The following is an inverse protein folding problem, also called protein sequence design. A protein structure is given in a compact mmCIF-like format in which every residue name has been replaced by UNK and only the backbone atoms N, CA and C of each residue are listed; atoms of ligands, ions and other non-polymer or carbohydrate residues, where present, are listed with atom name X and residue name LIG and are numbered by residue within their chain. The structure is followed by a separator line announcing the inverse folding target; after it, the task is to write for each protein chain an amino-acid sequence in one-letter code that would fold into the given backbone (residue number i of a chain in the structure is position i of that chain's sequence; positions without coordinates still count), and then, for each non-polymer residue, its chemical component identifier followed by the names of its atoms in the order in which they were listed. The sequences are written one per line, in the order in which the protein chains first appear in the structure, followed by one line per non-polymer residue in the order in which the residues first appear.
data_IF_777237000874
#
_entry.id   IF_777237000874
#
_cell.length_a   1.000
_cell.length_b   1.000
_cell.length_c   1.000
_cell.angle_alpha   90.00
_cell.angle_beta   90.00
_cell.angle_gamma   90.00
#
_symmetry.space_group_name_H-M   'P 1'
#
loop_
_entity.id
_entity.type
_entity.pdbx_description
1 polymer ?
#
# COMPACT_ATOMS: atom_id res chain seq x y z
N UNK A 1 58.72 -28.35 2.51
CA UNK A 1 58.30 -26.77 2.68
C UNK A 1 56.53 -26.58 1.87
N UNK A 2 55.51 -26.14 2.58
CA UNK A 2 54.66 -26.81 1.84
C UNK A 2 53.69 -25.11 2.10
N UNK A 3 53.71 -24.77 1.15
CA UNK A 3 52.93 -23.36 1.05
C UNK A 3 51.05 -23.89 1.28
N UNK A 4 50.44 -23.01 2.41
CA UNK A 4 49.27 -23.66 2.67
C UNK A 4 48.86 -22.38 1.87
N UNK A 5 48.04 -22.69 0.86
CA UNK A 5 47.08 -21.33 0.44
C UNK A 5 46.00 -21.35 1.45
N UNK A 6 46.12 -20.16 2.03
CA UNK A 6 45.60 -19.72 3.00
C UNK A 6 43.81 -18.77 2.32
N UNK A 7 42.91 -19.69 2.39
CA UNK A 7 41.85 -19.53 2.09
C UNK A 7 41.14 -17.98 2.61
N UNK A 8 41.19 -16.81 1.32
CA UNK A 8 40.68 -15.99 1.82
C UNK A 8 39.77 -15.68 1.84
N UNK A 9 39.29 -15.09 3.29
CA UNK A 9 37.61 -15.72 3.69
C UNK A 9 36.77 -14.32 3.10
N UNK A 10 36.02 -14.25 1.66
CA UNK A 10 35.80 -13.07 1.16
C UNK A 10 35.18 -11.93 2.10
N UNK A 11 35.78 -11.15 1.50
CA UNK A 11 35.60 -9.59 2.32
C UNK A 11 34.00 -9.28 2.97
N UNK A 12 34.06 -8.41 4.18
CA UNK A 12 33.10 -8.24 4.42
C UNK A 12 31.83 -7.86 4.07
N UNK A 13 32.36 -7.15 2.43
CA UNK A 13 30.69 -6.37 1.73
C UNK A 13 30.04 -7.79 0.77
N UNK A 14 31.27 -8.42 0.65
CA UNK A 14 30.45 -9.96 -0.69
C UNK A 14 29.88 -10.67 0.62
N UNK A 15 29.63 -10.80 2.39
CA UNK A 15 28.63 -11.76 2.91
C UNK A 15 27.49 -10.57 2.89
N UNK A 16 27.84 -10.09 2.85
CA UNK A 16 26.05 -8.83 2.88
C UNK A 16 25.64 -8.68 1.52
N UNK A 17 26.26 -8.54 0.48
CA UNK A 17 25.58 -9.08 -0.47
C UNK A 17 24.92 -9.98 -1.26
N UNK A 18 25.62 -11.62 -0.30
CA UNK A 18 25.27 -13.09 -0.42
C UNK A 18 24.00 -13.16 0.68
N UNK A 19 23.95 -12.59 1.79
CA UNK A 19 22.61 -12.55 2.73
C UNK A 19 21.89 -11.57 1.82
N UNK A 20 21.87 -10.42 1.50
CA UNK A 20 20.34 -10.08 1.06
C UNK A 20 19.91 -10.60 -0.33
N UNK A 21 20.89 -11.41 -0.64
CA UNK A 21 20.46 -12.02 -2.43
C UNK A 21 19.87 -13.51 -1.95
N UNK A 22 20.59 -14.18 -1.07
CA UNK A 22 19.63 -15.00 -0.12
C UNK A 22 18.31 -14.72 0.43
N UNK A 23 18.59 -13.66 1.15
CA UNK A 23 16.87 -13.26 1.46
C UNK A 23 15.63 -13.56 1.00
N UNK A 24 16.13 -12.65 -0.55
CA UNK A 24 15.53 -12.28 -1.88
C UNK A 24 14.82 -13.71 -2.37
N UNK A 25 15.52 -14.78 -2.17
CA UNK A 25 15.23 -15.90 -2.95
C UNK A 25 14.43 -16.76 -2.11
N UNK A 26 14.29 -16.93 -0.75
CA UNK A 26 13.62 -17.54 0.07
C UNK A 26 12.32 -17.18 0.34
N UNK A 27 12.21 -15.65 0.10
CA UNK A 27 10.92 -14.76 0.40
C UNK A 27 10.14 -15.37 -1.54
N UNK A 28 11.04 -15.08 -2.38
CA UNK A 28 10.31 -15.25 -3.97
C UNK A 28 9.68 -17.06 -3.50
N UNK A 29 10.67 -17.52 -2.95
CA UNK A 29 9.94 -19.19 -2.66
C UNK A 29 9.11 -18.89 -1.94
N UNK A 30 8.79 -18.71 -0.45
CA UNK A 30 7.57 -18.62 0.22
C UNK A 30 6.54 -18.25 -0.57
N UNK A 31 6.43 -17.50 -1.10
CA UNK A 31 5.18 -16.10 -1.70
C UNK A 31 4.62 -17.15 -2.63
N UNK A 32 5.77 -17.59 -3.67
CA UNK A 32 5.39 -18.73 -4.81
C UNK A 32 4.95 -19.93 -4.04
N UNK A 33 5.36 -20.61 -2.98
CA UNK A 33 4.38 -21.64 -2.98
C UNK A 33 2.89 -21.03 -1.97
N UNK A 34 3.36 -20.47 -1.26
CA UNK A 34 1.75 -19.87 -0.41
C UNK A 34 0.58 -19.44 -1.75
N UNK A 35 1.04 -19.02 -2.88
CA UNK A 35 0.02 -18.86 -4.09
C UNK A 35 -0.03 -20.33 -4.74
N UNK A 36 0.50 -21.44 -4.29
CA UNK A 36 0.69 -22.78 -5.23
C UNK A 36 1.02 -22.55 -6.86
N UNK A 37 1.88 -21.29 -6.88
CA UNK A 37 2.02 -21.36 -8.27
C UNK A 37 3.67 -22.47 -8.28
N UNK A 38 3.58 -23.35 -9.54
CA UNK A 38 4.50 -24.20 -9.58
C UNK A 38 5.55 -23.45 -10.42
N UNK A 39 7.20 -23.94 -10.49
CA UNK A 39 7.93 -23.00 -10.69
C UNK A 39 8.20 -23.02 -12.44
N UNK A 40 7.46 -23.67 -13.08
CA UNK A 40 7.11 -23.79 -14.93
C UNK A 40 5.75 -22.28 -14.99
N UNK A 41 5.23 -22.59 -13.67
CA UNK A 41 4.34 -21.34 -14.11
C UNK A 41 4.53 -20.30 -13.51
N UNK A 42 5.86 -20.28 -12.62
CA UNK A 42 6.54 -18.65 -12.08
C UNK A 42 7.13 -18.11 -13.87
N UNK A 43 7.48 -19.43 -14.32
CA UNK A 43 8.66 -19.30 -15.77
C UNK A 43 7.81 -18.73 -16.66
N UNK A 44 6.94 -19.52 -17.06
CA UNK A 44 5.92 -19.00 -18.07
C UNK A 44 5.27 -17.15 -17.86
N UNK A 45 4.62 -16.84 -16.73
CA UNK A 45 4.74 -16.18 -16.51
C UNK A 45 5.45 -14.86 -16.16
N UNK A 46 6.46 -14.60 -15.96
CA UNK A 46 7.89 -14.28 -15.98
C UNK A 46 8.14 -14.05 -17.69
N UNK A 47 8.00 -15.13 -18.49
CA UNK A 47 8.60 -14.92 -19.94
C UNK A 47 7.71 -14.14 -20.91
N UNK A 48 6.29 -13.85 -20.30
CA UNK A 48 4.68 -13.18 -20.77
C UNK A 48 5.45 -11.82 -20.66
N UNK A 49 5.97 -11.09 -19.22
CA UNK A 49 6.65 -10.20 -18.96
C UNK A 49 7.77 -9.52 -19.53
N UNK A 50 8.19 -10.71 -20.82
CA UNK A 50 9.43 -9.95 -21.37
C UNK A 50 10.60 -9.92 -20.74
N UNK A 51 10.95 -11.28 -20.44
CA UNK A 51 12.16 -12.42 -19.61
C UNK A 51 12.08 -13.70 -20.06
N UNK A 52 12.33 -13.71 -21.44
CA UNK A 52 12.18 -15.02 -22.35
C UNK A 52 12.95 -16.22 -21.74
N UNK A 53 14.40 -15.77 -21.51
CA UNK A 53 15.19 -16.39 -21.11
C UNK A 53 14.87 -17.47 -19.66
N UNK A 54 13.39 -16.92 -19.01
CA UNK A 54 12.92 -17.53 -17.62
C UNK A 54 12.55 -18.54 -17.62
N UNK A 55 13.43 -19.79 -18.09
CA UNK A 55 12.58 -21.29 -17.74
C UNK A 55 12.58 -21.70 -16.28
N UNK A 56 11.81 -23.37 -16.40
CA UNK A 56 11.80 -23.82 -15.13
C UNK A 56 13.31 -23.65 -14.31
N UNK A 57 14.03 -24.72 -15.20
CA UNK A 57 15.68 -24.39 -14.41
C UNK A 57 16.34 -22.83 -14.27
N UNK A 58 15.80 -21.93 -14.91
CA UNK A 58 15.85 -20.56 -14.57
C UNK A 58 15.37 -20.66 -12.66
N UNK A 59 13.91 -20.36 -13.00
CA UNK A 59 12.96 -20.59 -11.30
C UNK A 59 14.15 -21.27 -10.63
N UNK A 60 15.07 -22.47 -10.75
CA UNK A 60 15.17 -23.65 -9.68
C UNK A 60 16.46 -22.81 -9.16
N UNK A 61 16.95 -22.51 -10.20
CA UNK A 61 18.71 -21.80 -9.74
C UNK A 61 18.44 -20.76 -9.18
N UNK A 62 17.91 -19.70 -9.46
CA UNK A 62 17.39 -18.35 -8.66
C UNK A 62 16.74 -18.99 -7.54
N UNK A 63 15.98 -19.90 -7.05
CA UNK A 63 15.75 -20.38 -5.62
C UNK A 63 16.79 -20.91 -5.04
N UNK A 64 17.50 -21.79 -5.03
CA UNK A 64 19.06 -22.12 -5.08
C UNK A 64 19.46 -21.20 -4.89
N UNK A 65 19.92 -19.65 -5.46
CA UNK A 65 20.90 -18.87 -4.88
C UNK A 65 22.17 -19.43 -5.50
N UNK A 66 22.13 -20.21 -6.76
CA UNK A 66 22.86 -20.39 -7.22
C UNK A 66 22.93 -19.38 -8.78
N UNK A 67 22.25 -19.14 -8.73
CA UNK A 67 22.12 -17.63 -9.96
C UNK A 67 21.66 -16.31 -9.59
N UNK A 68 22.49 -15.25 -9.59
CA UNK A 68 22.53 -14.01 -9.28
C UNK A 68 21.17 -13.61 -9.72
N UNK A 69 20.41 -12.74 -9.75
CA UNK A 69 19.13 -11.91 -9.68
C UNK A 69 19.49 -10.83 -10.09
N UNK A 70 18.59 -10.21 -11.52
CA UNK A 70 19.22 -8.51 -11.76
C UNK A 70 17.46 -7.87 -11.05
N UNK A 71 18.07 -6.48 -10.72
CA UNK A 71 17.19 -6.01 -10.33
C UNK A 71 15.96 -5.65 -11.62
N UNK A 72 15.69 -6.04 -12.48
CA UNK A 72 14.69 -5.19 -13.60
C UNK A 72 14.12 -7.38 -13.28
N UNK A 73 14.68 -7.96 -13.35
CA UNK A 73 14.00 -9.44 -12.62
C UNK A 73 13.62 -9.92 -11.51
N UNK A 74 14.01 -8.73 -10.45
CA UNK A 74 13.37 -8.91 -8.98
C UNK A 74 12.08 -7.92 -9.57
N UNK A 75 12.11 -6.75 -10.02
CA UNK A 75 10.46 -6.36 -10.21
C UNK A 75 10.03 -6.94 -11.01
N UNK A 76 10.09 -7.70 -12.47
CA UNK A 76 9.28 -8.78 -13.00
C UNK A 76 8.24 -10.00 -11.69
N UNK A 77 9.59 -10.50 -10.89
CA UNK A 77 9.20 -11.72 -9.90
C UNK A 77 8.12 -11.06 -9.08
N UNK A 78 8.49 -9.49 -8.40
CA UNK A 78 7.26 -8.78 -7.54
C UNK A 78 5.98 -8.78 -8.49
N UNK A 79 6.05 -8.39 -9.71
CA UNK A 79 4.58 -8.26 -10.54
C UNK A 79 3.81 -9.73 -10.89
N UNK A 80 4.88 -10.84 -10.54
CA UNK A 80 4.13 -11.96 -11.20
C UNK A 80 3.93 -12.38 -9.96
N UNK A 81 4.54 -12.69 -8.37
CA UNK A 81 4.05 -12.73 -7.38
C UNK A 81 3.35 -11.87 -6.64
N UNK A 82 2.83 -10.86 -7.66
CA UNK A 82 1.47 -9.82 -7.13
C UNK A 82 1.84 -9.41 -5.43
N UNK A 83 3.39 -9.18 -5.91
CA UNK A 83 3.71 -8.46 -4.24
C UNK A 83 4.43 -6.79 -4.23
N UNK A 84 4.38 -6.16 -3.37
CA UNK A 84 5.09 -4.93 -3.87
C UNK A 84 6.64 -5.19 -3.49
N UNK A 85 7.64 -4.69 -4.68
CA UNK A 85 9.15 -4.92 -4.75
C UNK A 85 9.75 -4.85 -3.23
N UNK A 86 9.30 -3.98 -2.74
CA UNK A 86 9.78 -3.49 -1.14
C UNK A 86 9.50 -4.47 0.19
N UNK A 87 8.44 -5.74 -0.27
CA UNK A 87 8.29 -6.77 0.40
C UNK A 87 9.33 -7.66 -0.14
N UNK A 88 9.76 -7.76 -0.78
CA UNK A 88 11.19 -9.29 -1.47
C UNK A 88 12.27 -8.65 -1.03
N UNK A 89 12.43 -7.51 -0.58
CA UNK A 89 14.12 -6.70 -0.38
C UNK A 89 13.52 -6.35 1.32
N UNK A 90 12.71 -6.21 1.97
CA UNK A 90 12.18 -5.40 3.54
C UNK A 90 11.96 -7.04 3.66
N UNK A 91 12.38 -7.51 4.68
CA UNK A 91 12.21 -8.57 5.68
C UNK A 91 13.09 -8.59 7.15
N UNK A 92 12.76 -9.02 8.11
CA UNK A 92 13.76 -9.70 9.47
C UNK A 92 14.53 -10.38 8.68
N UNK A 93 15.51 -10.25 8.51
CA UNK A 93 16.91 -11.46 7.92
C UNK A 93 16.72 -12.94 8.27
N UNK A 94 15.57 -12.97 9.40
CA UNK A 94 15.19 -14.48 9.73
C UNK A 94 13.67 -14.21 10.44
N UNK A 95 12.86 -15.11 9.86
CA UNK A 95 11.91 -14.77 10.85
C UNK A 95 11.40 -14.41 12.24
N UNK A 96 11.62 -13.34 12.48
CA UNK A 96 10.76 -13.06 14.15
C UNK A 96 9.51 -12.72 13.67
N UNK A 97 8.58 -13.49 14.15
CA UNK A 97 7.09 -13.26 14.13
C UNK A 97 6.83 -11.88 15.50
N UNK A 98 7.87 -11.64 16.20
CA UNK A 98 7.11 -10.88 17.24
C UNK A 98 7.18 -9.47 16.64
N UNK A 99 8.52 -9.40 15.42
CA UNK A 99 8.64 -8.16 14.62
C UNK A 99 7.58 -7.67 13.71
N UNK A 100 7.09 -9.08 12.77
CA UNK A 100 5.95 -9.10 11.66
C UNK A 100 4.64 -8.78 12.96
N UNK A 101 4.45 -8.88 13.68
CA UNK A 101 3.32 -8.89 14.51
C UNK A 101 3.32 -7.69 15.40
N UNK A 102 4.17 -7.15 15.69
CA UNK A 102 4.22 -5.84 16.52
C UNK A 102 3.99 -4.65 15.33
N UNK A 103 4.15 -5.75 13.81
CA UNK A 103 4.42 -4.30 12.73
C UNK A 103 2.73 -4.08 12.26
N UNK A 104 2.22 -5.47 12.32
CA UNK A 104 0.57 -5.63 12.30
C UNK A 104 0.19 -4.79 13.47
N UNK A 105 0.46 -5.15 14.52
CA UNK A 105 -0.70 -4.15 15.40
C UNK A 105 0.02 -2.79 15.30
N UNK A 106 1.02 -2.78 14.62
CA UNK A 106 1.07 -0.89 14.86
C UNK A 106 0.25 -0.16 13.22
N UNK A 107 -0.16 -1.15 12.05
CA UNK A 107 -0.22 -0.91 11.18
C UNK A 107 -2.26 -1.20 11.47
N UNK A 108 -2.70 -2.24 12.16
CA UNK A 108 -4.40 -1.78 12.81
C UNK A 108 -4.28 -0.54 13.90
N UNK A 109 -3.57 -0.70 14.60
CA UNK A 109 -3.75 0.85 15.47
C UNK A 109 -3.98 2.03 14.99
N UNK A 110 -3.12 2.06 13.21
CA UNK A 110 -3.10 3.30 12.27
C UNK A 110 -4.10 3.34 11.64
N UNK A 111 -4.97 2.02 11.53
CA UNK A 111 -6.29 1.87 10.68
C UNK A 111 -7.40 2.43 11.50
N UNK A 112 -7.61 2.20 12.87
CA UNK A 112 -8.22 2.29 14.27
C UNK A 112 -8.21 3.61 14.10
N UNK A 113 -7.04 4.88 14.26
CA UNK A 113 -7.20 6.06 14.32
C UNK A 113 -7.52 6.55 13.19
N UNK A 114 -7.18 6.25 11.92
CA UNK A 114 -8.04 6.50 11.07
C UNK A 114 -9.45 6.78 10.85
N UNK A 115 -9.96 5.74 11.24
CA UNK A 115 -11.19 4.98 11.26
C UNK A 115 -12.08 6.18 12.05
N UNK A 116 -11.64 6.22 13.02
CA UNK A 116 -12.46 7.09 14.62
C UNK A 116 -12.38 8.51 13.73
N UNK A 117 -11.37 8.86 12.84
CA UNK A 117 -11.04 10.68 12.74
C UNK A 117 -12.25 10.82 11.65
N UNK A 118 -12.24 9.53 10.51
CA UNK A 118 -13.38 9.56 9.54
C UNK A 118 -14.41 9.48 10.10
N UNK A 119 -15.17 9.41 11.46
CA UNK A 119 -16.23 8.85 12.13
C UNK A 119 -16.40 10.24 12.73
N UNK A 120 -15.31 11.13 13.31
CA UNK A 120 -15.41 12.20 14.05
C UNK A 120 -15.64 13.44 13.01
N UNK A 121 -15.40 13.66 12.13
CA UNK A 121 -15.02 14.65 10.76
C UNK A 121 -17.03 14.68 10.24
N UNK A 122 -17.31 12.35 9.98
CA UNK A 122 -18.89 12.48 9.48
C UNK A 122 -20.13 13.27 10.37
N UNK A 123 -19.57 13.28 11.74
CA UNK A 123 -20.20 13.87 12.90
C UNK A 123 -20.37 15.44 12.84
N UNK A 124 -19.08 15.72 13.35
CA UNK A 124 -18.86 17.14 12.71
C UNK A 124 -19.50 17.90 11.14
N UNK A 125 -19.24 16.82 10.17
CA UNK A 125 -19.96 17.53 9.04
C UNK A 125 -21.99 17.16 8.97
N UNK A 126 -22.43 16.60 9.92
CA UNK A 126 -24.00 16.07 9.88
C UNK A 126 -24.19 17.35 11.28
N UNK A 127 -23.37 17.99 12.04
CA UNK A 127 -23.48 18.93 13.30
C UNK A 127 -23.71 20.35 12.06
N UNK A 128 -22.86 20.75 11.20
CA UNK A 128 -22.53 21.96 10.44
C UNK A 128 -23.77 21.84 9.75
N UNK A 129 -24.14 20.70 8.91
CA UNK A 129 -25.56 20.54 7.56
C UNK A 129 -26.36 21.07 8.37
N UNK A 130 -26.88 20.40 9.87
CA UNK A 130 -27.83 20.93 11.11
C UNK A 130 -27.54 22.25 10.63
N UNK A 131 -26.84 23.24 11.03
CA UNK A 131 -26.42 24.81 11.51
C UNK A 131 -27.03 25.44 10.21
N UNK A 132 -26.63 24.79 9.05
CA UNK A 132 -26.79 25.38 7.60
C UNK A 132 -27.95 25.95 7.64
N UNK A 133 -28.53 23.76 7.45
CA UNK A 133 -30.50 24.17 7.58
C UNK A 133 -31.09 25.21 8.25
N UNK A 134 -30.56 25.28 10.02
CA UNK A 134 -31.26 26.29 10.78
C UNK A 134 -31.12 28.08 10.08
N UNK A 135 -30.00 27.80 9.67
CA UNK A 135 -29.42 29.38 8.93
C UNK A 135 -30.61 29.50 7.66
N UNK A 136 -30.79 29.13 6.83
CA UNK A 136 -31.50 28.88 5.55
C UNK A 136 -32.86 28.95 5.92
N UNK A 137 -33.33 28.34 6.71
CA UNK A 137 -34.67 28.17 7.16
C UNK A 137 -35.59 29.61 8.06
N UNK A 138 -34.31 30.25 8.52
CA UNK A 138 -34.32 31.50 9.45
C UNK A 138 -34.52 33.27 8.43
N UNK A 139 -33.51 32.57 7.15
CA UNK A 139 -33.35 33.69 6.26
C UNK A 139 -34.60 33.18 5.17
N UNK A 140 -34.96 32.46 4.58
CA UNK A 140 -36.51 31.93 4.41
C UNK A 140 -37.70 32.92 5.04
N UNK A 141 -37.57 32.56 6.37
CA UNK A 141 -38.63 33.38 7.28
C UNK A 141 -38.46 34.51 7.17
N UNK A 142 -37.36 35.31 6.87
CA UNK A 142 -37.20 36.92 7.60
C UNK A 142 -37.76 37.71 5.94
N UNK A 143 -37.45 36.91 4.85
CA UNK A 143 -37.52 37.09 3.22
C UNK A 143 -38.65 36.88 2.66
N UNK A 144 -39.82 36.19 3.68
CA UNK A 144 -41.29 36.39 3.81
C UNK A 144 -42.21 37.22 3.71
N UNK A 145 -41.33 37.83 5.67
CA UNK A 145 -41.54 39.08 6.23
C UNK A 145 -41.70 40.10 5.51
N UNK A 146 -40.32 40.06 5.04
CA UNK A 146 -39.85 41.24 3.75
C UNK A 146 -41.10 42.18 2.71
N UNK A 147 -41.22 40.50 2.38
CA UNK A 147 -41.75 40.73 1.18
C UNK A 147 -43.59 41.12 1.66
N UNK A 148 -44.12 40.47 2.02
CA UNK A 148 -45.32 41.04 3.15
C UNK A 148 -45.52 42.42 3.51
N UNK A 149 -44.44 42.70 4.01
CA UNK A 149 -44.58 44.39 4.55
C UNK A 149 -44.49 45.20 3.12
N UNK A 150 -43.50 44.76 2.19
CA UNK A 150 -43.94 45.58 0.96
C UNK A 150 -45.10 45.83 0.14
N UNK A 151 -45.96 44.66 -0.02
CA UNK A 151 -47.11 44.43 -0.22
C UNK A 151 -48.01 45.40 0.40
N UNK A 152 -47.96 45.70 1.83
CA UNK A 152 -48.34 46.47 2.31
C UNK A 152 -48.90 47.95 2.32
N UNK A 153 -47.50 48.03 1.78
CA UNK A 153 -46.83 49.93 1.65
C UNK A 153 -47.54 49.85 0.15
N UNK A 154 -47.30 49.12 -0.48
CA UNK A 154 -48.12 49.09 -2.03
C UNK A 154 -49.15 49.79 -2.06
N UNK A 155 -50.28 48.88 -1.54
CA UNK A 155 -51.66 49.04 -1.36
C UNK A 155 -52.10 50.52 -0.52
N UNK A 156 -51.52 50.75 0.54
CA UNK A 156 -51.66 52.08 1.25
C UNK A 156 -51.42 53.27 0.58
N UNK A 157 -50.50 53.07 -0.45
CA UNK A 157 -50.40 54.85 -1.22
C UNK A 157 -51.31 54.93 -2.83
N UNK A 158 -52.31 54.12 -2.62
CA UNK A 158 -53.14 54.05 -4.01
C UNK A 158 -54.47 54.04 -3.97
N UNK A 159 -54.76 54.77 -2.12
CA UNK A 159 -55.99 54.55 -2.06
C UNK A 159 -56.52 56.33 -1.59
N UNK A 160 -55.59 57.22 -2.08
CA UNK A 160 -55.82 58.28 -1.54
C UNK A 160 -55.90 59.44 -2.95
N UNK A 161 -56.53 58.99 -4.01
CA UNK A 161 -56.77 59.60 -5.14
C UNK A 161 -58.42 59.29 -5.53
#
# INVERSE_FOLDING_TARGET
MALRHQEDPGTAPDRMADNFERLIVERCREVRTARRLSQVALATEMARRGFPAWSQATVSNTEAGTRPLRLAELAGLADVLDVPLASLLDGPATGDPAAAQAAAEGALADAAAADQAARDALRAAEVAAADAARRLALARANLTRLRARQQTSTTSTGREG
#
